data_IF_736085730115
#
_entry.id   IF_736085730115
#
_cell.length_a   1.000
_cell.length_b   1.000
_cell.length_c   1.000
_cell.angle_alpha   90.00
_cell.angle_beta   90.00
_cell.angle_gamma   90.00
#
_symmetry.space_group_name_H-M   'P 1'
#
loop_
_entity.id
_entity.type
_entity.pdbx_description
1 polymer ?
#
# COMPACT_ATOMS: atom_id res chain seq x y z
N UNK A 1 47.22 -7.11 8.11
CA UNK A 1 46.54 -7.87 7.73
C UNK A 1 45.74 -6.08 7.89
N UNK A 2 45.59 -5.16 7.40
CA UNK A 2 44.58 -3.94 7.23
C UNK A 2 44.42 -3.27 5.96
N UNK A 3 44.70 -3.95 4.84
CA UNK A 3 44.67 -2.93 3.28
C UNK A 3 43.43 -3.42 3.18
N UNK A 4 42.38 -3.81 2.84
CA UNK A 4 41.29 -4.09 2.18
C UNK A 4 40.16 -3.47 2.13
N UNK A 5 40.34 -2.72 3.26
CA UNK A 5 39.43 -1.48 3.57
C UNK A 5 39.46 -0.35 3.69
N UNK A 6 40.03 0.60 2.70
CA UNK A 6 40.62 1.54 2.47
C UNK A 6 39.96 1.52 1.07
N UNK A 7 39.42 1.05 -0.24
CA UNK A 7 39.03 1.26 -1.23
C UNK A 7 37.74 0.97 -1.90
N UNK A 8 36.55 1.00 -0.72
CA UNK A 8 35.44 0.83 -1.40
C UNK A 8 34.32 2.09 -1.08
N UNK A 9 35.05 3.29 0.14
CA UNK A 9 33.82 4.51 0.41
C UNK A 9 34.16 5.33 -0.66
N UNK A 10 35.22 5.21 -1.91
CA UNK A 10 35.87 6.20 -2.88
C UNK A 10 34.71 6.30 -3.69
N UNK A 11 33.24 6.06 -3.83
CA UNK A 11 32.81 6.17 -5.01
C UNK A 11 31.59 7.23 -4.92
N UNK A 12 31.06 7.41 -4.20
CA UNK A 12 29.86 8.70 -4.14
C UNK A 12 30.15 9.76 -3.28
N UNK A 13 31.79 10.31 -3.85
CA UNK A 13 31.25 11.86 -3.44
C UNK A 13 31.08 12.36 -5.21
N UNK A 14 30.12 11.99 -5.46
CA UNK A 14 29.92 12.91 -6.51
C UNK A 14 28.52 14.14 -6.39
N UNK A 15 29.07 15.68 -6.43
CA UNK A 15 28.49 17.00 -6.87
C UNK A 15 27.94 17.49 -5.67
N UNK A 16 28.67 18.30 -4.82
CA UNK A 16 28.59 19.58 -4.68
C UNK A 16 27.98 20.12 -5.71
N UNK A 17 26.26 21.18 -5.91
CA UNK A 17 26.58 21.87 -6.84
C UNK A 17 24.47 22.55 -6.32
N UNK A 18 24.64 24.00 -6.42
CA UNK A 18 23.13 24.41 -6.56
C UNK A 18 22.34 24.83 -4.99
N UNK A 19 22.45 26.10 -4.85
CA UNK A 19 21.92 26.86 -3.96
C UNK A 19 20.90 26.40 -2.60
N UNK A 20 20.82 27.22 -1.79
CA UNK A 20 19.77 27.52 -0.83
C UNK A 20 18.86 27.10 -0.32
N UNK A 21 18.83 25.64 0.19
CA UNK A 21 17.85 24.36 0.51
C UNK A 21 18.64 24.19 2.19
N UNK A 22 17.78 24.57 2.95
CA UNK A 22 17.63 23.88 4.35
C UNK A 22 17.71 22.40 3.67
N UNK A 23 18.30 21.89 4.09
CA UNK A 23 18.78 20.39 4.21
C UNK A 23 18.72 19.95 5.45
N UNK A 24 17.88 19.15 6.25
CA UNK A 24 17.99 18.54 7.55
C UNK A 24 18.63 17.64 7.11
N UNK A 25 19.95 17.73 6.84
CA UNK A 25 20.83 16.73 6.63
C UNK A 25 20.86 15.53 7.83
N UNK A 26 20.40 14.66 7.33
CA UNK A 26 20.13 13.28 8.29
C UNK A 26 19.59 13.66 8.88
N UNK A 27 17.86 13.34 8.96
CA UNK A 27 16.53 12.90 9.54
C UNK A 27 16.46 11.36 9.29
N UNK A 28 16.52 10.77 8.03
CA UNK A 28 16.60 9.30 8.25
C UNK A 28 17.17 8.66 8.61
N UNK A 29 18.12 9.01 9.50
CA UNK A 29 18.93 8.15 10.61
C UNK A 29 18.47 8.41 12.07
N UNK A 30 17.86 9.26 12.28
CA UNK A 30 17.43 9.88 13.95
C UNK A 30 15.88 9.81 13.97
N UNK A 31 15.29 10.12 13.14
CA UNK A 31 13.81 9.12 13.61
C UNK A 31 13.68 7.91 14.78
N UNK A 32 14.73 6.93 14.50
CA UNK A 32 14.61 5.73 15.85
C UNK A 32 14.55 6.04 16.78
N UNK A 33 14.99 6.89 17.40
CA UNK A 33 15.37 7.56 18.50
C UNK A 33 14.82 8.69 19.51
N UNK A 34 13.80 9.07 18.42
CA UNK A 34 13.19 10.82 19.20
C UNK A 34 14.10 11.42 18.83
N UNK A 35 13.50 12.88 18.49
CA UNK A 35 14.28 14.04 17.78
C UNK A 35 14.68 14.77 18.98
N UNK A 36 16.10 15.02 19.10
CA UNK A 36 16.41 16.07 20.19
C UNK A 36 17.18 17.36 18.45
N UNK A 37 16.40 17.97 18.80
CA UNK A 37 16.34 19.69 18.42
C UNK A 37 16.85 19.73 17.10
N UNK A 38 15.67 20.59 16.04
CA UNK A 38 16.58 21.31 15.20
C UNK A 38 16.90 22.83 15.66
N UNK A 39 18.13 22.53 15.39
CA UNK A 39 19.22 24.20 15.86
C UNK A 39 20.01 24.54 14.72
N UNK A 40 19.81 26.07 14.02
CA UNK A 40 20.47 26.24 13.20
C UNK A 40 21.88 26.82 13.35
N UNK A 41 22.81 25.55 13.02
CA UNK A 41 24.39 26.29 13.06
C UNK A 41 24.92 26.84 12.01
N UNK A 42 24.44 28.31 11.90
CA UNK A 42 24.82 29.52 11.38
C UNK A 42 25.63 30.54 12.37
N UNK A 43 27.11 30.43 12.27
CA UNK A 43 27.69 32.27 13.01
C UNK A 43 27.25 33.19 12.26
N UNK A 44 26.00 33.71 13.03
CA UNK A 44 25.59 35.15 12.56
C UNK A 44 24.21 34.80 12.59
N UNK A 45 23.73 36.06 13.15
CA UNK A 45 22.65 36.23 13.85
C UNK A 45 20.78 35.77 13.21
N UNK A 46 21.09 34.46 13.60
CA UNK A 46 20.22 32.99 13.42
C UNK A 46 19.15 33.39 12.79
N UNK A 47 18.64 33.08 11.65
CA UNK A 47 17.39 33.03 11.04
C UNK A 47 16.62 31.56 11.04
N UNK A 48 15.73 31.36 11.90
CA UNK A 48 14.90 30.54 12.98
C UNK A 48 14.42 29.45 11.73
N UNK A 49 14.58 28.40 11.68
CA UNK A 49 13.89 27.47 10.92
C UNK A 49 12.41 27.29 11.23
N UNK A 50 11.91 27.26 10.13
CA UNK A 50 10.37 28.16 9.77
C UNK A 50 9.54 26.89 9.65
N UNK A 51 10.10 25.93 8.72
CA UNK A 51 9.45 25.21 8.25
C UNK A 51 9.76 23.43 8.35
N UNK A 52 9.23 22.14 8.53
CA UNK A 52 9.61 20.95 8.71
C UNK A 52 8.28 20.55 7.97
N UNK A 53 9.33 19.65 7.20
CA UNK A 53 8.82 18.70 5.99
C UNK A 53 9.01 17.29 5.57
N UNK A 54 7.77 16.40 6.52
CA UNK A 54 8.29 14.88 6.60
C UNK A 54 7.20 14.23 5.35
N UNK A 55 6.60 14.82 4.81
CA UNK A 55 5.91 14.12 3.17
C UNK A 55 7.05 13.03 2.99
N UNK A 56 5.90 11.59 2.18
CA UNK A 56 6.56 10.70 1.95
C UNK A 56 7.36 9.89 2.68
N UNK A 57 7.59 9.94 3.51
CA UNK A 57 8.32 8.99 4.73
C UNK A 57 7.81 7.32 5.22
N UNK A 58 6.73 7.46 4.54
CA UNK A 58 6.03 5.98 5.17
C UNK A 58 5.97 5.62 6.82
N UNK A 59 5.80 6.70 7.64
CA UNK A 59 5.34 7.47 8.91
C UNK A 59 3.99 6.53 9.38
N UNK A 60 3.99 5.59 9.97
CA UNK A 60 2.84 4.46 10.45
C UNK A 60 1.92 5.20 11.22
N UNK A 61 2.45 6.40 12.37
CA UNK A 61 1.69 7.81 13.16
C UNK A 61 2.07 9.11 13.02
N UNK A 62 1.11 9.83 13.49
CA UNK A 62 1.62 11.30 13.52
C UNK A 62 2.64 11.54 14.67
N UNK A 63 3.92 11.47 14.36
CA UNK A 63 5.11 11.39 15.34
C UNK A 63 4.47 12.73 16.56
N UNK A 64 4.75 11.66 17.74
CA UNK A 64 3.91 12.74 18.92
C UNK A 64 4.69 13.70 19.68
N UNK A 65 6.27 13.41 19.68
CA UNK A 65 7.26 14.46 20.22
C UNK A 65 7.29 16.20 19.21
N UNK A 66 6.41 16.27 18.17
CA UNK A 66 6.38 16.95 17.42
C UNK A 66 5.34 17.84 18.15
N UNK A 67 4.47 17.56 18.98
CA UNK A 67 3.43 18.25 19.36
C UNK A 67 4.15 19.01 20.90
N UNK A 68 4.81 18.49 21.25
CA UNK A 68 5.62 18.58 22.49
C UNK A 68 6.87 20.03 22.58
N UNK A 69 7.61 20.04 21.15
CA UNK A 69 8.39 20.33 21.90
C UNK A 69 9.04 21.62 20.19
N UNK A 70 7.78 21.85 19.58
CA UNK A 70 7.96 22.59 18.46
C UNK A 70 7.24 24.27 18.41
N UNK A 71 7.11 24.34 19.79
CA UNK A 71 6.86 25.54 19.88
C UNK A 71 6.98 26.83 18.94
N UNK A 72 8.39 26.50 18.23
CA UNK A 72 9.08 27.69 17.31
C UNK A 72 8.74 27.27 15.65
N UNK A 73 8.30 25.76 15.62
CA UNK A 73 7.96 25.28 13.95
C UNK A 73 6.76 26.28 13.52
N UNK A 74 6.62 26.78 12.76
CA UNK A 74 5.96 27.76 11.85
C UNK A 74 4.97 26.85 11.08
N UNK A 75 5.49 26.31 10.28
CA UNK A 75 4.52 25.07 9.57
C UNK A 75 5.42 23.67 9.59
N UNK A 76 4.80 22.53 9.33
CA UNK A 76 4.94 20.93 9.39
C UNK A 76 3.96 20.73 8.48
N UNK A 77 4.87 19.93 7.37
CA UNK A 77 4.12 19.12 6.02
C UNK A 77 4.47 17.63 6.69
N UNK A 78 3.33 16.48 6.25
CA UNK A 78 3.62 15.54 6.55
C UNK A 78 1.98 14.56 6.08
N UNK A 79 2.44 14.89 4.32
CA UNK A 79 1.35 14.48 3.81
C UNK A 79 2.02 13.03 2.62
N UNK A 80 0.86 12.61 2.24
CA UNK A 80 1.95 11.09 1.54
C UNK A 80 2.31 9.88 2.37
N UNK A 81 1.89 10.19 3.50
CA UNK A 81 2.84 8.93 4.40
C UNK A 81 1.67 7.73 5.00
N UNK A 82 2.19 6.81 5.70
CA UNK A 82 1.46 5.56 5.70
C UNK A 82 0.34 5.95 6.85
N UNK A 83 -0.42 6.61 7.27
CA UNK A 83 -1.74 6.85 8.16
C UNK A 83 -2.60 7.92 7.60
N UNK A 84 -3.70 7.89 8.03
CA UNK A 84 -4.73 8.79 7.40
C UNK A 84 -5.08 10.55 7.65
N UNK A 85 -4.66 11.04 7.57
CA UNK A 85 -4.84 12.67 7.45
C UNK A 85 -5.69 13.07 8.30
N UNK A 86 -6.82 12.19 8.24
CA UNK A 86 -8.26 12.68 8.93
C UNK A 86 -7.67 12.16 10.73
N UNK A 87 -6.72 11.23 10.77
CA UNK A 87 -6.57 11.28 12.33
C UNK A 87 -5.13 12.07 12.51
N UNK A 88 -4.69 12.74 12.10
CA UNK A 88 -3.90 14.12 12.81
C UNK A 88 -5.07 15.61 13.09
N UNK A 89 -4.96 15.52 13.93
CA UNK A 89 -5.97 16.72 14.98
C UNK A 89 -5.10 18.24 14.31
N UNK A 90 -6.17 18.53 13.16
CA UNK A 90 -6.24 19.62 12.66
C UNK A 90 -5.26 21.15 13.35
N UNK A 91 -4.15 20.88 13.56
CA UNK A 91 -3.47 22.33 14.29
C UNK A 91 -2.96 23.38 12.70
N UNK A 92 -3.39 24.33 13.16
CA UNK A 92 -2.89 25.54 12.24
C UNK A 92 -1.34 25.51 11.61
N UNK A 93 -0.60 24.83 11.89
CA UNK A 93 0.97 24.74 11.98
C UNK A 93 1.06 23.40 10.61
N UNK A 94 0.00 22.48 10.82
CA UNK A 94 0.15 21.11 10.04
C UNK A 94 -0.73 20.94 8.84
N UNK A 95 0.21 20.97 7.82
CA UNK A 95 -0.51 20.24 6.85
C UNK A 95 -0.43 18.92 6.11
N UNK A 96 -1.02 17.71 6.31
CA UNK A 96 -1.37 16.90 5.49
C UNK A 96 -2.46 16.56 4.66
N UNK A 97 -2.02 15.88 3.38
CA UNK A 97 -2.90 15.37 2.65
C UNK A 97 -2.41 14.18 2.23
N UNK A 98 -3.33 13.39 1.68
CA UNK A 98 -2.93 12.14 1.06
C UNK A 98 -3.79 11.80 -0.57
N UNK A 99 -2.74 11.30 -1.08
CA UNK A 99 -2.85 10.75 -2.59
C UNK A 99 -3.37 9.58 -2.99
N UNK A 100 -4.40 9.22 -3.67
CA UNK A 100 -4.68 7.51 -3.88
C UNK A 100 -3.13 6.38 -4.18
N UNK A 101 -2.41 6.82 -4.68
CA UNK A 101 -1.18 6.21 -4.62
C UNK A 101 -0.53 5.88 -3.41
N UNK A 102 -0.26 6.90 -1.96
CA UNK A 102 0.14 6.38 -1.06
C UNK A 102 -0.09 5.32 -0.53
N UNK A 103 -1.34 4.80 -0.65
CA UNK A 103 -2.49 3.38 0.00
C UNK A 103 -1.27 2.40 -0.06
N UNK A 104 -1.32 2.49 -1.99
CA UNK A 104 -1.01 1.60 -2.06
C UNK A 104 0.87 1.23 -1.87
N UNK A 105 1.81 2.41 -1.62
CA UNK A 105 2.71 2.40 -0.82
C UNK A 105 3.01 1.85 0.16
N UNK A 106 2.25 1.87 1.03
CA UNK A 106 1.93 1.39 2.27
C UNK A 106 1.47 -0.29 2.54
N UNK A 107 1.20 -0.32 1.53
CA UNK A 107 0.65 -1.95 1.96
C UNK A 107 2.05 -3.34 2.07
N UNK A 108 1.78 -4.16 2.70
CA UNK A 108 2.79 -4.64 2.69
C UNK A 108 2.95 -6.03 1.47
N UNK A 109 4.28 -5.70 1.24
CA UNK A 109 4.85 -6.57 -0.18
C UNK A 109 4.80 -7.77 0.00
N UNK A 110 4.67 -8.52 -1.73
CA UNK A 110 4.43 -9.91 -1.87
C UNK A 110 5.11 -9.87 -3.11
N UNK A 111 5.24 -11.43 -3.75
CA UNK A 111 5.83 -11.70 -5.22
C UNK A 111 7.71 -11.89 -4.52
N UNK A 112 8.21 -11.83 -6.01
CA UNK A 112 8.94 -12.43 -5.61
C UNK A 112 10.61 -11.57 -5.56
N UNK A 113 10.74 -10.98 -4.37
CA UNK A 113 11.72 -10.51 -3.90
C UNK A 113 13.00 -10.39 -3.46
N UNK A 114 13.83 -9.91 -4.56
CA UNK A 114 15.28 -10.25 -3.77
C UNK A 114 15.63 -11.95 -4.19
N UNK A 115 14.95 -12.70 -5.31
CA UNK A 115 15.17 -14.43 -5.24
C UNK A 115 14.54 -14.78 -4.09
N UNK A 116 13.38 -14.12 -3.65
CA UNK A 116 12.84 -15.22 -2.19
C UNK A 116 11.14 -14.97 -2.67
N UNK A 117 10.59 -15.87 -2.15
CA UNK A 117 9.25 -15.41 -2.08
C UNK A 117 8.40 -15.05 -1.26
N UNK A 118 7.61 -14.18 -1.30
CA UNK A 118 7.28 -13.29 0.17
C UNK A 118 5.45 -13.46 -0.25
N UNK A 119 4.79 -14.26 0.24
CA UNK A 119 3.55 -14.53 0.39
C UNK A 119 2.88 -13.52 1.49
N UNK A 120 1.40 -13.76 1.00
CA UNK A 120 0.53 -12.25 2.64
C UNK A 120 -0.44 -13.67 3.38
N UNK A 121 -0.51 -12.91 4.41
CA UNK A 121 -1.31 -13.65 5.47
C UNK A 121 -2.02 -14.19 5.05
N UNK A 122 -2.85 -15.27 5.54
CA UNK A 122 -3.91 -15.99 5.43
C UNK A 122 -5.21 -15.55 4.93
N UNK A 123 -6.02 -15.77 3.94
CA UNK A 123 -7.10 -14.85 3.32
C UNK A 123 -6.47 -13.56 2.46
N UNK A 124 -5.32 -12.95 2.83
CA UNK A 124 -5.19 -11.99 1.89
C UNK A 124 -4.50 -12.60 0.40
N UNK A 125 -4.57 -11.43 -0.58
CA UNK A 125 -4.51 -11.78 -2.07
C UNK A 125 -3.55 -11.14 -2.17
N UNK A 126 -2.59 -11.08 -3.14
CA UNK A 126 -1.30 -10.93 -3.81
C UNK A 126 -1.81 -10.09 -5.60
N UNK A 127 -1.67 -8.93 -5.40
CA UNK A 127 -2.00 -8.08 -6.14
C UNK A 127 -1.00 -8.32 -7.48
N UNK A 128 -1.46 -8.20 -8.65
CA UNK A 128 -0.12 -7.94 -9.55
C UNK A 128 0.59 -6.70 -9.37
N UNK A 129 0.50 -5.35 -8.56
CA UNK A 129 1.22 -4.98 -8.67
C UNK A 129 2.41 -5.26 -7.04
N UNK A 130 2.36 -6.46 -6.49
CA UNK A 130 3.06 -7.05 -5.70
C UNK A 130 3.21 -6.57 -4.62
N UNK A 131 1.34 -6.39 -4.12
CA UNK A 131 1.19 -5.75 -2.53
C UNK A 131 -0.15 -6.70 -2.39
N UNK A 132 -0.42 -6.61 -0.52
CA UNK A 132 -1.46 -7.50 0.18
C UNK A 132 -2.20 -6.81 0.11
N UNK A 133 -3.47 -7.44 -0.11
CA UNK A 133 -5.00 -6.94 0.51
C UNK A 133 -5.74 -7.86 0.27
N UNK A 134 -7.28 -7.61 0.74
CA UNK A 134 -8.37 -7.90 0.82
C UNK A 134 -9.79 -7.57 0.09
N UNK A 135 -9.01 -6.77 -0.93
CA UNK A 135 -10.82 -5.93 -1.90
C UNK A 135 -10.32 -6.75 -3.03
N UNK A 136 -11.81 -6.79 -3.85
CA UNK A 136 -11.29 -6.82 -4.88
C UNK A 136 -10.20 -6.96 -6.30
N UNK A 137 -10.12 -5.73 -5.79
CA UNK A 137 -8.84 -5.05 -6.74
C UNK A 137 -7.59 -5.77 -6.56
N UNK A 138 -7.50 -6.67 -5.13
CA UNK A 138 -6.45 -7.25 -4.88
C UNK A 138 -6.40 -8.59 -5.36
N UNK A 139 -7.90 -9.22 -5.15
CA UNK A 139 -7.65 -10.51 -5.35
C UNK A 139 -8.35 -11.25 -6.66
N UNK A 140 -9.04 -10.21 -7.23
CA UNK A 140 -10.00 -10.95 -8.42
C UNK A 140 -8.91 -11.69 -9.31
N UNK A 141 -9.37 -12.49 -10.14
CA UNK A 141 -8.35 -13.50 -10.89
C UNK A 141 -8.35 -12.39 -12.00
N UNK A 142 -9.19 -11.44 -12.78
CA UNK A 142 -9.44 -10.78 -14.05
C UNK A 142 -8.41 -9.26 -13.60
N UNK A 143 -8.34 -9.05 -12.57
CA UNK A 143 -7.04 -7.75 -12.06
C UNK A 143 -5.60 -8.75 -11.79
N UNK A 144 -5.52 -9.54 -12.06
CA UNK A 144 -4.11 -10.53 -12.08
C UNK A 144 -3.68 -10.60 -10.97
N UNK A 145 -4.79 -11.39 -10.14
CA UNK A 145 -3.76 -11.74 -8.58
C UNK A 145 -3.18 -13.17 -8.79
N UNK A 146 -2.11 -12.38 -8.08
CA UNK A 146 -0.91 -14.18 -7.66
C UNK A 146 -0.96 -15.11 -6.91
N UNK A 147 -1.52 -16.15 -7.23
CA UNK A 147 -2.24 -16.87 -6.57
C UNK A 147 -0.91 -18.11 -5.64
N UNK A 148 0.20 -17.98 -6.24
CA UNK A 148 1.62 -18.12 -5.75
C UNK A 148 1.49 -17.65 -4.68
N UNK A 149 1.48 -16.38 -4.12
CA UNK A 149 1.71 -15.30 -3.16
C UNK A 149 0.88 -14.57 -2.01
N UNK A 150 -0.33 -15.66 -2.72
CA UNK A 150 -1.55 -14.85 -1.87
C UNK A 150 -2.77 -15.69 -2.04
N UNK A 151 -4.22 -16.13 -2.09
CA UNK A 151 -5.16 -16.41 -2.21
C UNK A 151 -5.88 -15.73 -3.61
N UNK A 152 -6.33 -15.85 -4.23
CA UNK A 152 -7.53 -15.30 -5.33
C UNK A 152 -9.12 -15.50 -5.24
N UNK A 153 -9.83 -14.75 -5.13
CA UNK A 153 -11.04 -14.82 -5.43
C UNK A 153 -11.76 -14.23 -6.18
N UNK A 154 -12.87 -14.85 -6.70
CA UNK A 154 -13.74 -14.51 -8.13
C UNK A 154 -15.00 -13.37 -7.84
N UNK A 155 -15.18 -12.73 -8.56
CA UNK A 155 -16.46 -11.88 -8.58
C UNK A 155 -17.60 -12.83 -9.03
N UNK A 156 -19.06 -12.23 -9.00
CA UNK A 156 -19.97 -12.58 -9.83
C UNK A 156 -19.69 -12.10 -11.13
N UNK A 157 -19.54 -10.78 -11.59
CA UNK A 157 -19.44 -10.39 -12.92
C UNK A 157 -17.88 -11.30 -13.64
N UNK A 158 -17.16 -11.50 -13.05
CA UNK A 158 -15.93 -12.41 -13.45
C UNK A 158 -16.34 -13.86 -13.81
N UNK A 159 -17.20 -14.17 -12.73
CA UNK A 159 -18.17 -15.72 -13.04
C UNK A 159 -18.65 -15.85 -14.37
N UNK A 160 -19.77 -15.10 -14.46
CA UNK A 160 -20.33 -14.74 -15.37
C UNK A 160 -19.88 -14.50 -17.11
N UNK A 161 -18.81 -13.99 -16.92
CA UNK A 161 -17.77 -14.24 -18.11
C UNK A 161 -17.07 -15.37 -18.19
N UNK A 162 -16.50 -16.08 -17.76
CA UNK A 162 -16.08 -16.97 -17.79
C UNK A 162 -17.44 -18.38 -17.93
N UNK A 163 -18.04 -18.54 -17.47
CA UNK A 163 -19.55 -19.77 -17.75
C UNK A 163 -19.96 -18.39 -18.58
N UNK A 164 -20.06 -18.74 -19.59
CA UNK A 164 -20.90 -18.42 -20.98
C UNK A 164 -22.12 -18.62 -20.93
N UNK A 165 -23.00 -17.80 -20.07
CA UNK A 165 -24.81 -17.86 -19.94
C UNK A 165 -24.51 -16.77 -21.43
N UNK A 166 -25.29 -17.18 -22.20
CA UNK A 166 -26.46 -16.66 -22.97
C UNK A 166 -27.35 -15.92 -22.03
N UNK A 167 -27.21 -15.53 -22.07
CA UNK A 167 -28.94 -14.66 -21.70
C UNK A 167 -30.08 -14.72 -23.24
N UNK A 168 -30.50 -16.13 -22.91
CA UNK A 168 -31.61 -16.52 -23.66
C UNK A 168 -32.70 -16.02 -23.31
N UNK A 169 -33.10 -15.06 -23.59
CA UNK A 169 -34.65 -14.09 -23.65
C UNK A 169 -34.23 -14.04 -21.91
N UNK A 170 -35.50 -13.33 -21.33
CA UNK A 170 -35.68 -12.80 -19.84
C UNK A 170 -35.73 -13.89 -19.02
N UNK A 171 -35.95 -15.12 -19.11
CA UNK A 171 -35.47 -16.19 -18.27
C UNK A 171 -34.39 -16.94 -18.25
N UNK A 172 -33.32 -16.70 -18.54
CA UNK A 172 -31.91 -17.27 -17.93
C UNK A 172 -31.99 -16.80 -16.98
N UNK A 173 -32.16 -17.91 -15.47
CA UNK A 173 -32.35 -17.20 -14.23
C UNK A 173 -30.89 -17.81 -13.77
N UNK A 174 -29.75 -17.29 -13.94
CA UNK A 174 -28.75 -17.54 -13.21
C UNK A 174 -28.52 -16.67 -11.98
N UNK A 175 -28.12 -17.06 -10.83
CA UNK A 175 -28.62 -16.09 -9.47
C UNK A 175 -26.84 -16.22 -9.13
N UNK A 176 -26.62 -15.28 -9.24
CA UNK A 176 -25.08 -15.02 -8.38
C UNK A 176 -24.87 -13.60 -7.69
N UNK A 177 -24.94 -14.13 -6.02
CA UNK A 177 -24.71 -13.57 -4.97
C UNK A 177 -22.88 -13.19 -4.47
N UNK A 178 -22.42 -11.77 -4.80
CA UNK A 178 -21.57 -12.28 -3.95
C UNK A 178 -21.64 -11.96 -2.24
N UNK A 179 -20.74 -11.94 -1.36
CA UNK A 179 -20.44 -11.92 0.18
C UNK A 179 -20.18 -10.53 0.45
N UNK A 180 -19.75 -9.89 1.91
CA UNK A 180 -20.04 -8.47 2.09
C UNK A 180 -18.48 -8.17 1.63
N UNK A 181 -17.67 -9.35 1.28
CA UNK A 181 -16.19 -8.60 0.58
C UNK A 181 -16.61 -8.38 -0.98
N UNK A 182 -16.98 -8.77 -1.64
CA UNK A 182 -17.22 -9.12 -2.67
C UNK A 182 -16.80 -10.57 -4.08
N UNK A 183 -17.31 -11.07 -3.40
CA UNK A 183 -16.82 -12.24 -3.88
C UNK A 183 -17.88 -13.52 -3.86
N UNK A 184 -17.69 -14.12 -5.20
CA UNK A 184 -18.79 -15.18 -5.21
C UNK A 184 -19.37 -16.04 -3.74
N UNK A 185 -20.91 -15.88 -3.50
CA UNK A 185 -21.30 -16.87 -2.03
C UNK A 185 -22.06 -17.60 -2.35
N UNK A 186 -22.94 -17.23 -3.27
CA UNK A 186 -24.48 -18.14 -3.57
C UNK A 186 -24.27 -17.91 -5.22
N UNK A 187 -24.43 -18.95 -5.88
CA UNK A 187 -24.73 -19.09 -7.26
C UNK A 187 -26.06 -20.49 -7.39
N UNK A 188 -26.97 -20.21 -8.42
CA UNK A 188 -27.73 -21.02 -8.79
C UNK A 188 -28.09 -20.89 -10.31
N UNK A 189 -28.38 -22.13 -10.90
CA UNK A 189 -28.49 -22.18 -12.21
C UNK A 189 -29.94 -23.07 -12.20
N UNK A 190 -30.89 -22.41 -13.05
CA UNK A 190 -31.93 -22.85 -13.68
C UNK A 190 -32.27 -22.77 -15.14
N UNK A 191 -32.61 -24.12 -15.18
CA UNK A 191 -32.77 -24.45 -16.58
C UNK A 191 -30.89 -24.36 -17.76
N UNK A 192 -30.40 -24.48 -16.77
CA UNK A 192 -29.19 -24.71 -17.71
C UNK A 192 -27.76 -25.99 -17.47
N UNK A 193 -27.96 -26.48 -18.29
CA UNK A 193 -26.85 -27.72 -18.15
C UNK A 193 -25.45 -26.99 -18.37
N UNK A 194 -24.29 -27.18 -17.21
CA UNK A 194 -23.09 -27.10 -17.22
C UNK A 194 -22.02 -28.17 -17.57
N UNK A 195 -21.21 -28.03 -18.66
CA UNK A 195 -20.04 -29.02 -18.67
C UNK A 195 -19.45 -29.54 -17.63
N UNK A 196 -19.01 -30.44 -17.49
CA UNK A 196 -18.03 -31.32 -16.63
C UNK A 196 -17.04 -30.21 -16.34
N UNK A 197 -16.75 -29.33 -16.84
CA UNK A 197 -15.51 -28.52 -16.85
C UNK A 197 -16.31 -27.26 -15.94
N UNK A 198 -17.53 -26.61 -16.68
CA UNK A 198 -17.91 -25.36 -15.45
C UNK A 198 -18.65 -26.32 -14.04
N UNK A 199 -18.62 -27.53 -13.99
CA UNK A 199 -18.92 -27.93 -12.78
C UNK A 199 -17.77 -28.13 -12.07
N UNK A 200 -16.47 -28.70 -12.35
CA UNK A 200 -15.12 -28.64 -11.74
C UNK A 200 -15.22 -27.21 -11.27
N UNK A 201 -14.90 -26.15 -12.19
CA UNK A 201 -14.39 -24.69 -11.99
C UNK A 201 -15.55 -24.30 -10.91
N UNK A 202 -16.64 -24.42 -10.90
CA UNK A 202 -17.84 -24.06 -9.48
C UNK A 202 -17.87 -24.72 -8.75
N UNK A 203 -17.11 -25.46 -8.26
CA UNK A 203 -16.80 -26.58 -7.04
C UNK A 203 -15.67 -25.90 -6.54
N UNK A 204 -14.65 -25.61 -7.28
CA UNK A 204 -13.12 -25.35 -6.75
C UNK A 204 -13.85 -23.88 -6.02
N UNK A 205 -14.68 -23.37 -6.15
CA UNK A 205 -14.54 -21.86 -5.80
C UNK A 205 -14.83 -21.83 -4.37
N UNK A 206 -13.29 -21.18 -3.81
CA UNK A 206 -13.53 -21.61 -2.18
C UNK A 206 -14.46 -20.84 -1.45
N UNK A 207 -15.02 -19.09 -2.09
CA UNK A 207 -16.14 -18.38 -1.32
C UNK A 207 -17.72 -19.10 -1.25
N UNK A 208 -17.85 -19.91 -1.97
CA UNK A 208 -19.08 -20.42 -2.42
C UNK A 208 -19.80 -21.36 -1.48
N UNK A 209 -20.67 -20.52 -0.68
CA UNK A 209 -21.36 -21.40 0.39
C UNK A 209 -22.49 -22.34 -0.11
N UNK A 210 -23.47 -21.99 -1.10
CA UNK A 210 -24.74 -22.23 -1.52
C UNK A 210 -24.53 -22.14 -3.16
N UNK A 211 -24.49 -23.61 -3.66
CA UNK A 211 -24.62 -24.09 -5.09
C UNK A 211 -26.38 -24.79 -5.45
#
# INVERSE_FOLDING_TARGET
>A
MKLKYILIIYLFKISLIIADKIICSNVKDKIKDGIESCTDKGNGNGKKASKLDLSDNNLKEFPKILTSNCDKLIKITISDNCFDCKSVTSSSKVTCKNNIDYTKKCLPKCGEIDGKKVKCLEGQCCSKDGVCGTTPDFCSIEKECQSEFGECFITCDELLKKIPIQKVDDEDDTYCEDNENGYVNSLSFHNKELTDEQIQYVFNIKTLKNL
#
